data_IF_696547829168
#
_entry.id   IF_696547829168
#
_cell.length_a   1.000
_cell.length_b   1.000
_cell.length_c   1.000
_cell.angle_alpha   90.00
_cell.angle_beta   90.00
_cell.angle_gamma   90.00
#
_symmetry.space_group_name_H-M   'P 1'
#
loop_
_entity.id
_entity.type
_entity.pdbx_description
1 polymer ?
#
# COMPACT_ATOMS: atom_id res chain seq x y z
N UNK A 1 3.07 -24.65 -2.06
CA UNK A 1 2.65 -23.84 -0.74
C UNK A 1 2.23 -24.86 0.52
N UNK A 2 3.40 -25.49 1.24
CA UNK A 2 3.24 -26.22 3.00
C UNK A 2 2.61 -24.96 3.57
N UNK A 3 1.27 -26.20 4.56
CA UNK A 3 0.75 -25.27 5.49
C UNK A 3 1.42 -24.50 6.60
N UNK A 4 3.02 -24.77 7.17
CA UNK A 4 3.58 -24.31 7.46
C UNK A 4 4.72 -23.09 7.16
N UNK A 5 4.56 -22.89 5.95
CA UNK A 5 4.88 -21.74 4.92
C UNK A 5 3.66 -20.36 4.84
N UNK A 6 2.82 -21.01 4.73
CA UNK A 6 1.90 -20.07 5.40
C UNK A 6 1.46 -19.35 6.57
N UNK A 7 1.79 -20.36 7.81
CA UNK A 7 1.46 -20.12 9.49
C UNK A 7 2.31 -19.12 9.59
N UNK A 8 3.70 -19.03 9.30
CA UNK A 8 4.71 -18.41 9.23
C UNK A 8 4.68 -16.61 8.75
N UNK A 9 4.26 -17.04 7.61
CA UNK A 9 3.72 -15.50 7.08
C UNK A 9 2.82 -14.83 7.66
N UNK A 10 2.33 -15.58 8.74
CA UNK A 10 0.53 -14.68 8.52
C UNK A 10 1.37 -14.73 10.47
N UNK A 11 1.66 -15.24 11.48
CA UNK A 11 2.68 -14.45 12.47
C UNK A 11 3.70 -13.32 12.12
N UNK A 12 4.05 -13.57 10.93
CA UNK A 12 4.73 -12.72 10.79
C UNK A 12 4.36 -11.10 10.14
N UNK A 13 3.43 -11.38 9.60
CA UNK A 13 2.09 -10.71 9.20
C UNK A 13 1.45 -9.80 9.98
N UNK A 14 1.31 -10.69 11.28
CA UNK A 14 0.98 -9.90 12.89
C UNK A 14 1.89 -9.24 13.25
N UNK A 15 3.03 -9.23 13.45
CA UNK A 15 4.38 -8.92 14.06
C UNK A 15 4.45 -7.14 13.27
N UNK A 16 4.53 -7.63 12.17
CA UNK A 16 4.91 -6.17 11.36
C UNK A 16 3.74 -5.17 11.79
N UNK A 17 2.65 -5.32 11.24
CA UNK A 17 1.47 -4.94 11.84
C UNK A 17 1.39 -4.19 13.07
N UNK A 18 1.52 -5.03 14.09
CA UNK A 18 1.92 -4.70 15.55
C UNK A 18 2.86 -3.97 15.74
N UNK A 19 3.93 -3.69 15.00
CA UNK A 19 5.18 -2.67 14.86
C UNK A 19 4.33 -1.36 13.91
N UNK A 20 3.66 -1.38 12.91
CA UNK A 20 3.17 -0.14 12.48
C UNK A 20 2.39 0.78 13.16
N UNK A 21 1.40 -0.30 13.60
CA UNK A 21 0.29 0.58 14.56
C UNK A 21 1.24 0.97 15.63
N UNK A 22 2.15 1.03 16.03
CA UNK A 22 2.88 1.41 17.36
C UNK A 22 3.46 2.74 17.15
N UNK A 23 4.35 2.97 15.99
CA UNK A 23 5.16 3.50 15.33
C UNK A 23 4.17 4.81 14.62
N UNK A 24 4.29 5.89 15.29
CA UNK A 24 3.81 6.98 15.06
C UNK A 24 4.71 8.13 13.08
N UNK A 25 5.67 7.16 13.16
CA UNK A 25 6.60 8.08 12.41
C UNK A 25 6.54 8.09 10.91
N UNK A 26 7.25 8.56 9.55
CA UNK A 26 7.22 8.47 7.98
C UNK A 26 7.65 7.14 8.03
N UNK A 27 6.41 6.59 7.20
CA UNK A 27 6.79 4.96 7.06
C UNK A 27 6.39 5.15 5.61
N UNK A 28 7.40 4.30 4.34
CA UNK A 28 7.03 3.80 3.44
C UNK A 28 7.09 2.42 3.15
N UNK A 29 6.33 1.53 2.52
CA UNK A 29 6.01 0.43 2.20
C UNK A 29 6.71 0.41 0.66
N UNK A 30 8.23 -0.48 0.27
CA UNK A 30 8.47 -0.59 -0.63
C UNK A 30 8.35 -1.97 -1.14
N UNK A 31 7.24 -1.83 -2.46
CA UNK A 31 6.78 -3.18 -3.05
C UNK A 31 7.76 -3.66 -4.73
N UNK A 32 8.47 -4.74 -4.07
CA UNK A 32 9.25 -5.39 -5.32
C UNK A 32 7.88 -5.91 -6.31
N UNK A 33 7.96 -5.59 -7.43
CA UNK A 33 7.36 -5.75 -8.64
C UNK A 33 6.90 -7.23 -9.21
N UNK A 34 8.80 -7.45 -9.18
CA UNK A 34 9.04 -8.81 -9.47
C UNK A 34 9.87 -9.94 -8.75
N UNK A 35 9.17 -9.93 -7.29
CA UNK A 35 8.93 -10.84 -6.72
C UNK A 35 8.29 -11.84 -6.62
N UNK A 36 8.57 -13.50 -7.01
CA UNK A 36 7.72 -14.07 -7.23
C UNK A 36 7.21 -15.09 -5.59
N UNK A 37 8.29 -14.95 -4.48
CA UNK A 37 7.68 -15.23 -3.20
C UNK A 37 6.91 -14.65 -2.79
N UNK A 38 6.40 -13.98 -3.41
CA UNK A 38 4.92 -13.04 -2.77
C UNK A 38 3.73 -13.01 -3.12
N UNK A 39 3.78 -13.02 -4.28
CA UNK A 39 2.52 -13.62 -5.08
C UNK A 39 1.54 -14.57 -5.03
N UNK A 40 -0.16 -14.47 -4.68
CA UNK A 40 -0.39 -15.75 -4.00
C UNK A 40 -1.38 -16.71 -5.52
N UNK A 41 -1.13 -15.92 -6.93
CA UNK A 41 -1.82 -16.42 -7.91
C UNK A 41 -0.30 -15.93 -9.18
N UNK A 42 0.34 -17.20 -9.37
CA UNK A 42 1.20 -17.12 -10.32
C UNK A 42 1.04 -17.32 -11.74
N UNK A 43 -0.09 -17.64 -11.97
CA UNK A 43 -0.40 -17.64 -13.35
C UNK A 43 -1.52 -16.72 -14.20
N UNK A 44 -1.97 -15.52 -12.94
CA UNK A 44 -2.33 -14.86 -13.58
C UNK A 44 -1.74 -13.86 -14.55
N UNK A 45 -2.63 -12.63 -15.15
CA UNK A 45 -1.96 -11.17 -16.32
C UNK A 45 -1.65 -10.74 -14.99
N UNK A 46 -0.13 -9.68 -15.19
CA UNK A 46 0.70 -8.65 -14.29
C UNK A 46 -0.26 -8.17 -13.21
N UNK A 47 -1.15 -7.67 -13.60
CA UNK A 47 -2.24 -7.11 -12.76
C UNK A 47 -3.06 -8.01 -11.83
N UNK A 48 -3.19 -9.43 -12.19
CA UNK A 48 -4.00 -10.35 -11.38
C UNK A 48 -2.27 -10.63 -10.57
N UNK A 49 -1.40 -10.92 -10.95
CA UNK A 49 -0.47 -10.65 -9.91
C UNK A 49 0.27 -9.95 -9.05
N UNK A 50 -0.15 -8.75 -9.32
CA UNK A 50 0.06 -7.61 -8.51
C UNK A 50 -0.91 -7.51 -7.52
N UNK A 51 -2.17 -7.52 -7.67
CA UNK A 51 -3.12 -7.61 -6.52
C UNK A 51 -2.70 -8.73 -5.62
N UNK A 52 -2.60 -10.43 -5.71
CA UNK A 52 -2.53 -11.45 -5.65
C UNK A 52 -1.38 -10.92 -4.70
N UNK A 53 -0.06 -9.93 -4.33
CA UNK A 53 0.88 -9.92 -3.58
C UNK A 53 0.27 -9.57 -2.18
N UNK A 54 1.23 -10.60 -0.96
CA UNK A 54 0.68 -10.58 0.19
C UNK A 54 1.06 -8.93 0.77
N UNK A 55 1.79 -8.56 0.31
CA UNK A 55 2.39 -6.84 1.04
C UNK A 55 1.29 -5.94 0.59
N UNK A 56 0.14 -6.20 0.09
CA UNK A 56 -0.86 -5.55 -0.30
C UNK A 56 -1.59 -5.32 0.91
N UNK A 57 -2.12 -6.40 1.85
CA UNK A 57 -2.32 -6.44 3.38
C UNK A 57 -2.19 -5.44 4.29
N UNK A 58 -0.80 -5.35 4.39
CA UNK A 58 0.17 -3.67 5.15
C UNK A 58 -0.27 -3.35 5.08
N UNK A 59 -0.12 -2.60 3.45
CA UNK A 59 -1.15 -1.18 2.96
C UNK A 59 -2.40 -0.68 3.38
N UNK A 60 -2.51 -1.65 3.29
CA UNK A 60 -4.69 -1.88 3.61
C UNK A 60 -5.04 -1.30 4.71
N UNK A 61 -3.86 -2.07 5.41
CA UNK A 61 -4.10 -2.01 7.53
C UNK A 61 -3.48 -0.66 7.77
N UNK A 62 -2.35 -0.51 6.99
CA UNK A 62 -1.41 0.90 7.18
C UNK A 62 -2.51 2.43 7.06
N UNK A 63 -3.08 2.29 6.10
CA UNK A 63 -4.05 3.29 5.67
C UNK A 63 -5.27 3.10 6.57
N UNK A 64 -5.73 1.91 7.25
CA UNK A 64 -7.13 1.83 7.80
C UNK A 64 -6.97 2.39 9.27
N UNK A 65 -5.62 1.75 9.50
CA UNK A 65 -4.95 2.27 11.13
C UNK A 65 -4.75 4.10 11.55
N UNK A 66 -4.59 4.20 10.60
CA UNK A 66 -4.33 5.83 10.30
C UNK A 66 -5.26 7.00 9.97
N UNK A 67 -6.18 6.33 9.04
CA UNK A 67 -7.33 7.18 8.62
C UNK A 67 -8.69 6.50 8.19
N UNK A 68 -8.44 5.72 10.07
CA UNK A 68 -9.82 5.16 10.05
C UNK A 68 -11.08 5.27 9.69
N UNK A 69 -11.49 6.47 9.45
CA UNK A 69 -12.67 7.64 8.48
C UNK A 69 -13.09 7.31 7.50
N UNK A 70 -11.61 7.09 7.04
CA UNK A 70 -12.01 7.10 5.50
C UNK A 70 -12.43 5.43 5.11
N UNK A 71 -12.76 4.51 5.98
CA UNK A 71 -13.27 3.17 5.59
C UNK A 71 -14.24 3.03 5.87
N UNK A 72 -14.79 4.03 6.89
CA UNK A 72 -16.43 4.15 6.88
C UNK A 72 -17.69 4.31 5.36
N UNK A 73 -16.84 5.21 4.67
CA UNK A 73 -17.23 5.49 3.15
C UNK A 73 -17.30 4.29 2.67
N UNK A 74 -18.57 4.00 1.81
CA UNK A 74 -18.67 2.95 0.98
C UNK A 74 -17.83 2.66 0.20
N UNK A 75 -16.93 1.30 -0.10
CA UNK A 75 -16.06 1.26 -1.20
C UNK A 75 -14.39 1.26 -1.26
N UNK A 76 -13.92 2.30 0.20
CA UNK A 76 -13.24 2.21 0.26
C UNK A 76 -11.91 1.58 0.26
N UNK A 77 -12.34 -0.02 0.92
CA UNK A 77 -11.41 -1.41 0.80
C UNK A 77 -11.22 -1.37 -1.04
N UNK A 78 -12.54 -1.30 -1.22
CA UNK A 78 -12.01 -2.20 -3.04
C UNK A 78 -11.69 -0.75 -4.14
N UNK A 79 -11.35 0.67 -3.29
CA UNK A 79 -10.54 1.59 -4.06
C UNK A 79 -8.93 1.25 -3.85
N UNK A 80 -8.81 1.12 -2.70
CA UNK A 80 -7.48 0.20 -2.31
C UNK A 80 -7.28 -0.73 -3.35
N UNK A 81 -8.14 -1.81 -3.29
CA UNK A 81 -7.63 -2.96 -4.53
C UNK A 81 -7.70 -2.72 -5.55
N UNK A 82 -8.28 -1.79 -6.27
CA UNK A 82 -7.95 -1.23 -7.59
C UNK A 82 -6.89 -0.54 -7.84
N UNK A 83 -6.01 0.53 -6.63
CA UNK A 83 -5.20 0.72 -7.20
C UNK A 83 -3.90 -0.03 -7.19
N UNK A 84 -4.20 -1.12 -5.93
CA UNK A 84 -3.03 -2.14 -6.22
C UNK A 84 -3.07 -3.23 -7.35
N UNK A 85 -3.54 -3.54 -7.73
CA UNK A 85 -3.90 -3.86 -8.88
C UNK A 85 -3.38 -3.59 -9.99
N UNK A 86 -3.99 -1.66 -10.29
CA UNK A 86 -3.53 -0.78 -11.40
C UNK A 86 -1.61 -0.52 -11.75
N UNK A 87 -1.48 -0.78 -12.78
CA UNK A 87 -0.43 -0.32 -13.59
C UNK A 87 0.51 0.85 -12.96
N UNK A 88 1.67 1.18 -13.19
CA UNK A 88 2.34 2.31 -12.74
C UNK A 88 1.76 4.01 -13.99
N UNK A 89 1.01 3.57 -14.89
CA UNK A 89 0.23 4.19 -15.91
C UNK A 89 -1.14 4.84 -15.08
N UNK A 90 -1.81 3.67 -14.93
CA UNK A 90 -2.83 4.06 -14.45
C UNK A 90 -3.15 4.78 -13.62
N UNK A 91 -2.11 4.26 -12.35
CA UNK A 91 -1.88 5.09 -11.66
C UNK A 91 -1.22 6.54 -11.32
N UNK A 92 -1.08 6.48 -11.95
CA UNK A 92 -0.55 8.23 -12.79
C UNK A 92 -1.97 8.85 -13.00
N UNK A 93 -2.92 7.90 -14.14
CA UNK A 93 -4.15 8.65 -14.28
C UNK A 93 -5.23 8.45 -13.46
N UNK A 94 -4.82 7.95 -12.11
CA UNK A 94 -5.60 8.21 -10.74
C UNK A 94 -5.31 9.59 -10.04
N UNK A 95 -4.08 8.89 -9.98
CA UNK A 95 -3.33 10.57 -9.08
C UNK A 95 -3.66 12.11 -9.72
N UNK A 96 -5.35 12.84 -9.62
CA UNK A 96 -5.66 13.81 -9.75
C UNK A 96 -5.12 14.99 -9.21
N UNK A 97 -5.01 16.16 -9.24
CA UNK A 97 -4.67 16.98 -8.74
C UNK A 97 -5.81 17.63 -7.03
N UNK A 98 -4.69 17.25 -6.06
CA UNK A 98 -5.81 16.96 -4.42
C UNK A 98 -4.95 17.33 -3.82
N UNK A 99 -5.40 18.27 -2.94
CA UNK A 99 -4.21 19.13 -2.26
C UNK A 99 -2.99 18.66 -1.63
N UNK A 100 -1.58 18.35 -1.43
CA UNK A 100 -0.74 18.21 -1.33
C UNK A 100 -0.84 18.05 0.77
N UNK A 101 -1.73 18.91 1.02
CA UNK A 101 -1.96 18.93 2.38
C UNK A 101 -3.03 18.12 3.08
N UNK A 102 -3.03 16.94 3.38
CA UNK A 102 -4.01 16.29 4.08
C UNK A 102 -4.80 17.02 5.81
N UNK A 103 -3.81 17.87 6.06
CA UNK A 103 -4.35 18.51 7.29
C UNK A 103 -5.50 19.53 7.53
N UNK A 104 -6.13 19.46 6.59
CA UNK A 104 -7.69 20.72 6.52
C UNK A 104 -8.60 19.74 5.22
N UNK A 105 -8.53 18.50 5.32
CA UNK A 105 -9.40 17.62 5.01
C UNK A 105 -10.30 17.09 5.78
N UNK A 106 -12.10 17.43 5.46
CA UNK A 106 -12.91 17.68 6.35
C UNK A 106 -13.40 15.57 5.80
N UNK A 107 -12.85 15.03 6.71
CA UNK A 107 -13.29 13.41 5.90
C UNK A 107 -14.39 13.03 5.70
N UNK A 108 -15.25 13.23 6.96
CA UNK A 108 -16.91 13.03 7.62
C UNK A 108 -17.51 13.30 5.55
N UNK A 109 -17.35 14.65 4.94
CA UNK A 109 -17.75 15.03 4.01
C UNK A 109 -17.68 14.85 3.11
N UNK A 110 -16.68 14.32 2.60
CA UNK A 110 -16.09 13.77 1.34
C UNK A 110 -17.26 13.19 0.40
N UNK A 111 -17.06 13.51 -0.86
CA UNK A 111 -17.97 13.03 -1.90
C UNK A 111 -16.95 11.86 -1.95
N UNK A 112 -17.65 10.62 -2.83
CA UNK A 112 -17.28 9.99 -3.71
C UNK A 112 -16.21 10.02 -4.12
N UNK A 113 -16.00 10.89 -5.17
CA UNK A 113 -14.81 11.29 -6.12
C UNK A 113 -13.07 11.65 -5.26
N UNK A 114 -13.98 12.61 -3.82
CA UNK A 114 -12.72 13.09 -3.13
C UNK A 114 -12.11 11.87 -2.41
N UNK A 115 -13.17 11.06 -1.64
CA UNK A 115 -12.39 10.05 -0.76
C UNK A 115 -11.78 8.92 -1.76
N UNK A 116 -12.12 8.78 -3.08
CA UNK A 116 -11.39 7.62 -4.17
C UNK A 116 -10.13 8.27 -4.29
N UNK A 117 -10.25 9.83 -4.61
CA UNK A 117 -8.82 10.18 -4.77
C UNK A 117 -7.55 10.46 -3.96
N UNK A 118 -8.49 10.85 -2.36
CA UNK A 118 -7.17 10.67 -1.40
C UNK A 118 -6.81 9.54 -1.11
N UNK A 119 -7.81 8.12 -1.08
CA UNK A 119 -7.18 6.93 -0.70
C UNK A 119 -6.14 6.44 -2.46
N UNK A 120 -6.16 7.48 -3.34
CA UNK A 120 -4.98 6.69 -4.17
C UNK A 120 -3.67 7.69 -3.68
N UNK A 121 -4.17 9.37 -3.26
CA UNK A 121 -3.02 10.04 -2.84
C UNK A 121 -2.29 9.15 -1.59
N UNK A 122 -2.96 8.46 -0.75
CA UNK A 122 -2.24 7.64 0.37
C UNK A 122 -1.97 6.64 0.15
N UNK A 123 -2.32 6.24 -0.74
CA UNK A 123 -1.39 4.48 -1.28
C UNK A 123 -0.10 4.87 -1.56
N UNK A 124 0.10 6.19 -2.61
CA UNK A 124 0.91 6.67 -3.33
C UNK A 124 1.73 7.10 -2.43
N UNK A 125 1.55 7.78 -1.19
CA UNK A 125 2.13 8.01 -0.06
C UNK A 125 3.01 7.09 0.62
N UNK A 126 2.19 6.11 0.62
CA UNK A 126 2.81 4.91 1.81
C UNK A 126 3.04 3.90 0.90
N UNK A 127 3.31 3.74 -0.08
CA UNK A 127 4.02 2.44 -1.30
C UNK A 127 4.11 2.77 -2.60
N UNK A 128 5.49 2.76 -2.96
CA UNK A 128 6.49 2.60 -3.63
C UNK A 128 6.49 1.15 -4.78
N UNK A 129 5.90 1.57 -5.78
CA UNK A 129 6.50 0.31 -6.36
C UNK A 129 8.36 0.05 -6.79
N UNK A 130 8.53 -0.68 -6.56
CA UNK A 130 10.54 -1.07 -7.56
C UNK A 130 10.22 -2.21 -8.24
N UNK A 131 10.70 -2.01 -9.51
CA UNK A 131 10.57 -2.86 -10.41
C UNK A 131 11.89 -4.13 -10.51
N UNK A 132 12.22 -4.93 -9.66
CA UNK A 132 12.80 -5.68 -8.83
C UNK A 132 12.62 -7.12 -8.52
N UNK A 133 13.36 -7.95 -8.47
CA UNK A 133 13.31 -9.23 -7.84
C UNK A 133 13.92 -9.16 -6.36
N UNK A 134 13.52 -9.95 -5.52
CA UNK A 134 14.78 -9.80 -4.00
C UNK A 134 16.06 -9.97 -4.17
N UNK A 135 16.46 -9.79 -5.62
CA UNK A 135 18.00 -10.31 -5.43
C UNK A 135 18.55 -8.57 -6.13
N UNK A 136 18.29 -8.01 -6.41
CA UNK A 136 18.56 -6.91 -6.79
C UNK A 136 18.33 -5.68 -5.60
N UNK A 137 19.59 -4.85 -5.22
CA UNK A 137 19.36 -4.17 -3.92
C UNK A 137 18.66 -2.98 -4.24
N UNK A 138 17.88 -2.32 -2.95
CA UNK A 138 17.13 -1.28 -3.15
C UNK A 138 17.68 -0.02 -3.42
N UNK A 139 17.53 0.73 -4.13
CA UNK A 139 18.54 1.99 -4.71
C UNK A 139 18.09 3.17 -3.11
N UNK A 140 19.17 3.17 -2.87
CA UNK A 140 19.37 3.77 -1.54
C UNK A 140 18.84 5.59 -1.51
N UNK A 141 18.20 6.21 -2.12
CA UNK A 141 17.44 7.14 -2.77
C UNK A 141 15.72 6.99 -2.46
N UNK A 142 15.56 5.79 -1.92
CA UNK A 142 14.10 5.25 -1.68
C UNK A 142 14.19 5.94 0.07
N UNK A 143 15.53 5.37 0.29
CA UNK A 143 15.46 5.08 2.06
C UNK A 143 14.77 6.81 2.48
N UNK A 144 14.33 7.26 3.09
CA UNK A 144 13.64 7.95 4.01
C UNK A 144 14.75 8.18 5.33
N UNK A 145 15.73 8.85 4.88
CA UNK A 145 16.62 8.98 6.15
C UNK A 145 16.40 10.11 7.20
N UNK A 146 15.87 9.77 8.44
CA UNK A 146 15.73 10.94 9.05
C UNK A 146 17.05 11.83 8.62
N UNK A 147 17.06 13.20 8.88
CA UNK A 147 18.01 14.30 9.40
C UNK A 147 17.92 14.12 10.68
N UNK A 148 19.04 14.50 11.66
CA UNK A 148 19.44 14.05 12.67
C UNK A 148 18.41 16.18 13.27
N UNK A 149 18.03 15.84 13.98
CA UNK A 149 17.48 17.08 15.07
C UNK A 149 18.50 17.78 15.16
#
# INVERSE_FOLDING_TARGET
LNCADLELDLELAIAYHLLLESYTGPVVLIRRTQDEMITTDETGTDSERLASNRANHLLKRLILTRHPKLFEHRGSVSMVDIWLGASAVQRSMMLKDFPRQLSFIDVENLTEEQCATLIYCLCAKYMIDFHSNHNTPLDPMLFIIPVPL
#
